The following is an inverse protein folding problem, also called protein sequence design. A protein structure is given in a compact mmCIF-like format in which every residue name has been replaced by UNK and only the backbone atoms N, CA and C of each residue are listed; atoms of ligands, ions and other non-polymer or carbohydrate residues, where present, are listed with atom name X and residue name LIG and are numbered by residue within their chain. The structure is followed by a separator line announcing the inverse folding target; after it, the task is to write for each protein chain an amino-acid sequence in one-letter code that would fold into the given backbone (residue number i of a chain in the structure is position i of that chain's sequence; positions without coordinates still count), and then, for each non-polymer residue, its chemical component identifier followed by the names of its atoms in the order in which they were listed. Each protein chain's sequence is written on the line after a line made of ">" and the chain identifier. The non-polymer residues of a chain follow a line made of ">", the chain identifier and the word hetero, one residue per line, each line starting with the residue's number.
data_IF_467227993213
#
_entry.id   IF_467227993213
#
_cell.length_a   1.000
_cell.length_b   1.000
_cell.length_c   1.000
_cell.angle_alpha   90.00
_cell.angle_beta   90.00
_cell.angle_gamma   90.00
#
_symmetry.space_group_name_H-M   'P 1'
#
loop_
_entity.id
_entity.type
_entity.pdbx_description
1 polymer ?
#
# COMPACT_ATOMS: atom_id res chain seq x y z
N UNK A 1 -40.57 23.43 -31.76
CA UNK A 1 -39.58 22.16 -30.60
C UNK A 1 -38.19 22.60 -31.23
N UNK A 2 -37.63 23.00 -30.23
CA UNK A 2 -36.64 22.45 -29.82
C UNK A 2 -35.48 21.75 -30.54
N UNK A 3 -34.03 22.32 -30.76
CA UNK A 3 -32.58 21.66 -29.90
C UNK A 3 -32.11 20.57 -30.93
N UNK A 4 -30.93 20.46 -31.35
CA UNK A 4 -29.74 20.90 -30.50
C UNK A 4 -28.87 20.62 -31.62
N UNK A 5 -27.71 21.70 -32.28
CA UNK A 5 -27.12 21.13 -33.12
C UNK A 5 -25.77 20.52 -32.12
N UNK A 6 -25.51 19.29 -32.16
CA UNK A 6 -23.95 19.20 -31.13
C UNK A 6 -22.60 18.99 -32.02
N UNK A 7 -22.26 20.30 -32.37
CA UNK A 7 -20.71 20.57 -32.30
C UNK A 7 -20.03 20.44 -31.00
N UNK A 8 -18.85 19.90 -31.27
CA UNK A 8 -17.47 19.89 -30.55
C UNK A 8 -17.06 19.66 -29.07
N UNK A 9 -16.09 19.15 -28.47
CA UNK A 9 -15.42 19.37 -27.47
C UNK A 9 -15.90 18.82 -26.35
N UNK A 10 -15.42 17.93 -25.74
CA UNK A 10 -14.54 18.01 -24.72
C UNK A 10 -14.16 16.27 -24.06
N UNK A 11 -12.78 16.67 -25.32
CA UNK A 11 -11.91 15.72 -25.03
C UNK A 11 -10.87 16.39 -24.44
N UNK A 12 -11.67 16.63 -22.95
CA UNK A 12 -10.88 16.89 -21.83
C UNK A 12 -10.48 15.39 -20.98
N UNK A 13 -9.53 15.59 -21.46
CA UNK A 13 -8.59 14.35 -20.80
C UNK A 13 -9.05 13.86 -19.13
N UNK A 14 -9.82 12.81 -19.02
CA UNK A 14 -9.48 12.21 -17.58
C UNK A 14 -8.09 12.04 -17.08
N UNK A 15 -7.92 13.41 -17.10
CA UNK A 15 -6.71 13.21 -15.69
C UNK A 15 -7.47 12.48 -14.75
N UNK A 16 -7.03 10.87 -14.87
CA UNK A 16 -6.74 10.19 -14.38
C UNK A 16 -5.93 10.73 -13.05
N UNK A 17 -5.93 10.92 -11.88
CA UNK A 17 -4.57 11.40 -11.17
C UNK A 17 -3.63 10.05 -11.59
N UNK A 18 -2.42 10.57 -12.56
CA UNK A 18 -1.51 9.25 -12.48
C UNK A 18 -0.61 9.74 -11.05
N UNK A 19 -1.23 10.07 -10.29
CA UNK A 19 -1.05 10.14 -9.08
C UNK A 19 0.24 8.99 -8.37
N UNK A 20 1.28 8.98 -8.76
CA UNK A 20 2.14 7.90 -8.50
C UNK A 20 1.73 6.57 -8.34
N UNK A 21 1.88 5.71 -9.45
CA UNK A 21 1.87 4.23 -8.90
C UNK A 21 3.69 4.11 -8.13
N UNK A 22 3.63 4.32 -7.04
CA UNK A 22 4.68 3.93 -6.21
C UNK A 22 5.73 3.33 -6.68
N UNK A 23 7.13 3.54 -7.36
CA UNK A 23 8.01 2.63 -7.25
C UNK A 23 8.42 1.44 -6.02
N UNK A 24 7.34 1.79 -5.43
CA UNK A 24 7.08 0.36 -4.03
C UNK A 24 6.23 -0.51 -5.04
N UNK A 25 5.51 -0.30 -5.72
CA UNK A 25 4.43 -1.41 -6.40
C UNK A 25 5.25 -2.52 -6.78
N UNK A 26 5.55 -2.48 -7.89
CA UNK A 26 6.44 -3.65 -8.45
C UNK A 26 7.58 -3.95 -7.79
N UNK A 27 8.23 -3.77 -6.43
CA UNK A 27 10.00 -3.87 -5.78
C UNK A 27 9.46 -4.54 -4.72
N UNK A 28 8.26 -4.54 -3.82
CA UNK A 28 7.33 -5.20 -3.05
C UNK A 28 6.43 -6.95 -3.11
N UNK A 29 5.89 -6.53 -4.83
CA UNK A 29 5.56 -7.40 -5.23
C UNK A 29 6.23 -8.68 -5.43
N UNK A 30 7.40 -8.42 -5.86
CA UNK A 30 8.50 -9.51 -6.47
C UNK A 30 9.17 -10.44 -5.34
N UNK A 31 9.20 -9.96 -4.34
CA UNK A 31 9.25 -10.62 -2.76
C UNK A 31 8.51 -10.87 -2.02
N UNK A 32 7.10 -10.76 -1.79
CA UNK A 32 6.22 -11.18 -0.26
C UNK A 32 4.87 -10.88 -0.97
N UNK A 33 4.04 -12.01 -0.92
CA UNK A 33 2.83 -12.60 -1.16
C UNK A 33 1.68 -11.11 -0.39
N UNK A 34 1.28 -11.08 -0.94
CA UNK A 34 0.00 -10.23 -0.77
C UNK A 34 0.18 -8.64 -0.25
N UNK A 35 -0.40 -8.00 -0.80
CA UNK A 35 -0.34 -6.22 -0.57
C UNK A 35 -1.66 -5.22 -0.40
N UNK A 36 -1.98 -4.84 1.04
CA UNK A 36 -2.61 -3.50 1.08
C UNK A 36 -1.50 -2.59 1.60
N UNK A 37 -1.96 -1.51 1.10
CA UNK A 37 -1.15 0.05 1.50
C UNK A 37 -2.20 0.60 1.84
N UNK A 38 -1.87 1.37 2.93
CA UNK A 38 -2.78 2.85 3.25
C UNK A 38 -1.95 4.04 3.17
N UNK A 39 -2.95 5.25 2.97
CA UNK A 39 -2.25 6.32 3.95
C UNK A 39 -2.78 6.22 5.29
N UNK A 40 -1.33 7.20 5.67
CA UNK A 40 -1.69 7.40 7.03
C UNK A 40 -2.45 8.04 7.50
N UNK A 41 -3.61 8.17 8.42
CA UNK A 41 -4.54 9.06 8.55
C UNK A 41 -4.13 10.52 9.06
N UNK A 42 -2.91 9.79 10.12
CA UNK A 42 -2.59 10.86 11.02
C UNK A 42 -1.79 12.13 10.43
N UNK A 43 -1.25 11.18 9.08
CA UNK A 43 0.00 11.99 8.09
C UNK A 43 -0.22 11.45 7.10
N UNK A 44 -1.02 12.24 6.16
CA UNK A 44 -1.14 11.77 4.94
C UNK A 44 -0.05 11.58 3.82
N UNK A 45 0.96 12.49 4.09
CA UNK A 45 2.13 12.32 3.38
C UNK A 45 3.00 11.04 3.44
N UNK A 46 2.69 10.38 4.62
CA UNK A 46 3.18 8.62 4.45
C UNK A 46 2.35 7.66 4.31
N UNK A 47 3.08 6.35 4.33
CA UNK A 47 2.16 5.50 3.81
C UNK A 47 2.81 4.47 5.10
N UNK A 48 1.28 2.87 5.25
CA UNK A 48 1.28 1.80 6.02
C UNK A 48 1.65 1.50 4.98
N UNK A 49 2.48 0.11 5.43
CA UNK A 49 2.31 -1.26 4.62
C UNK A 49 1.74 -2.22 5.18
N UNK A 50 1.02 -3.34 4.70
CA UNK A 50 0.44 -4.11 5.21
C UNK A 50 0.80 -5.64 4.42
N UNK A 51 1.42 -6.45 5.44
CA UNK A 51 1.87 -7.66 4.95
C UNK A 51 1.74 -9.04 5.59
N UNK A 52 1.42 -10.19 4.73
CA UNK A 52 1.15 -11.27 5.22
C UNK A 52 2.52 -12.50 5.07
N UNK A 53 3.32 -12.79 6.00
CA UNK A 53 4.62 -13.16 6.13
C UNK A 53 4.29 -14.89 6.34
N UNK A 54 5.27 -15.98 5.13
CA UNK A 54 5.06 -16.83 5.82
C UNK A 54 6.04 -17.34 7.03
N UNK A 55 6.94 -16.94 7.01
CA UNK A 55 7.71 -17.13 7.95
C UNK A 55 7.89 -16.21 9.12
N UNK A 56 7.51 -16.09 10.50
CA UNK A 56 7.81 -14.76 11.35
C UNK A 56 8.77 -14.74 11.94
N UNK A 57 10.05 -15.43 11.91
CA UNK A 57 11.40 -15.27 11.84
C UNK A 57 12.02 -14.22 11.65
N UNK A 58 12.12 -14.02 10.36
CA UNK A 58 12.28 -12.76 9.06
C UNK A 58 11.72 -11.66 8.92
N UNK A 59 10.46 -11.51 9.80
CA UNK A 59 9.53 -10.57 10.25
C UNK A 59 10.15 -9.49 9.87
N UNK A 60 11.10 -8.84 11.15
CA UNK A 60 11.30 -7.86 11.49
C UNK A 60 12.70 -7.44 10.55
N UNK A 61 13.30 -8.11 10.16
CA UNK A 61 14.20 -7.69 9.07
C UNK A 61 13.84 -7.60 7.60
N UNK A 62 12.42 -8.39 7.12
CA UNK A 62 11.75 -7.50 5.95
C UNK A 62 11.40 -6.59 5.98
N UNK A 63 10.48 -6.58 7.18
CA UNK A 63 9.97 -5.02 7.37
C UNK A 63 10.82 -3.62 7.24
N UNK A 64 12.37 -4.18 7.87
CA UNK A 64 13.43 -3.35 7.60
C UNK A 64 13.72 -2.58 6.18
N UNK A 65 13.84 -3.86 5.90
CA UNK A 65 14.03 -3.58 3.79
C UNK A 65 12.68 -3.18 3.18
N UNK A 66 11.76 -3.68 3.30
CA UNK A 66 10.75 -2.75 3.25
C UNK A 66 10.56 -1.24 3.24
N UNK A 67 11.16 -1.06 4.86
CA UNK A 67 11.38 0.63 4.82
C UNK A 67 12.28 1.22 3.93
N UNK A 68 13.50 0.39 3.65
CA UNK A 68 14.43 0.96 3.25
C UNK A 68 14.36 1.26 1.59
N UNK A 69 12.86 0.76 0.91
CA UNK A 69 12.58 1.11 -0.29
C UNK A 69 12.09 2.63 -0.94
N UNK A 70 11.25 3.24 0.00
CA UNK A 70 10.70 4.70 0.29
C UNK A 70 10.56 5.43 1.31
N UNK A 71 11.22 6.84 1.63
CA UNK A 71 10.90 7.45 2.51
C UNK A 71 9.40 7.79 3.39
N UNK A 72 8.26 7.70 2.56
CA UNK A 72 7.14 7.99 2.37
C UNK A 72 6.82 6.76 3.43
N UNK A 73 7.18 5.71 4.09
CA UNK A 73 6.74 4.61 4.24
C UNK A 73 7.10 4.65 5.67
N UNK A 74 5.89 4.87 6.46
CA UNK A 74 6.29 5.22 8.29
C UNK A 74 5.92 3.98 9.01
N UNK A 75 5.44 2.66 8.56
CA UNK A 75 4.69 1.76 9.20
C UNK A 75 4.99 0.19 8.12
N UNK A 76 5.70 -0.89 8.66
CA UNK A 76 4.94 -1.75 8.14
C UNK A 76 4.50 -2.93 9.12
N UNK A 77 3.42 -3.23 8.82
CA UNK A 77 2.45 -4.11 9.52
C UNK A 77 2.53 -5.32 9.02
N UNK A 78 2.23 -6.29 10.00
CA UNK A 78 2.68 -7.90 9.73
C UNK A 78 1.60 -8.65 10.33
N UNK A 79 1.09 -9.60 9.54
CA UNK A 79 0.53 -11.41 10.04
C UNK A 79 1.04 -12.64 9.65
N UNK A 80 0.79 -13.45 9.40
CA UNK A 80 0.60 -14.69 9.08
C UNK A 80 -0.12 -15.21 8.47
N UNK A 81 0.00 -16.45 7.95
CA UNK A 81 -1.09 -17.12 6.58
C UNK A 81 -1.82 -17.58 7.81
N UNK A 82 -2.30 -18.22 9.02
CA UNK A 82 -2.89 -18.04 9.83
C UNK A 82 -4.32 -16.96 10.28
N UNK A 83 -3.40 -15.66 10.74
CA UNK A 83 -4.01 -14.48 10.87
C UNK A 83 -5.02 -14.08 9.28
N UNK A 84 -4.32 -14.15 7.85
CA UNK A 84 -4.98 -13.74 6.74
C UNK A 84 -6.35 -15.05 6.57
N UNK A 85 -6.45 -16.37 7.09
CA UNK A 85 -7.46 -17.16 7.40
C UNK A 85 -8.45 -16.97 8.09
N UNK A 86 -8.31 -16.55 9.39
CA UNK A 86 -9.07 -16.22 10.38
C UNK A 86 -9.64 -14.90 9.90
N UNK A 87 -9.29 -14.02 9.10
CA UNK A 87 -9.70 -12.88 8.82
C UNK A 87 -10.34 -12.68 7.67
N UNK A 88 -10.62 -14.06 7.05
CA UNK A 88 -11.37 -14.05 5.66
C UNK A 88 -10.51 -13.34 4.42
N UNK A 89 -9.45 -13.59 4.19
CA UNK A 89 -8.23 -13.32 3.09
C UNK A 89 -8.51 -11.50 3.64
N UNK A 90 -8.85 -10.88 4.64
CA UNK A 90 -8.51 -9.48 4.77
C UNK A 90 -7.09 -9.14 5.16
N UNK A 91 -6.68 -8.37 4.22
CA UNK A 91 -4.85 -8.16 4.49
C UNK A 91 -4.62 -6.98 5.51
N UNK A 92 -5.18 -6.12 5.28
CA UNK A 92 -5.74 -4.72 6.30
C UNK A 92 -5.67 -5.44 7.67
N UNK A 93 -7.00 -6.21 8.12
CA UNK A 93 -7.02 -6.73 9.54
C UNK A 93 -6.38 -7.39 9.55
N UNK A 94 -5.61 -8.82 8.99
CA UNK A 94 -4.74 -9.92 9.30
C UNK A 94 -3.43 -9.09 9.45
N UNK A 95 -2.76 -8.56 8.78
CA UNK A 95 -1.63 -8.27 9.25
C UNK A 95 -1.43 -6.96 10.45
N UNK A 96 -2.47 -6.62 11.27
CA UNK A 96 -2.61 -6.03 12.70
C UNK A 96 -2.06 -6.35 13.42
N UNK A 97 -1.02 -7.74 13.43
CA UNK A 97 -0.49 -8.94 14.44
C UNK A 97 0.55 -7.88 15.04
N UNK A 98 1.34 -7.08 14.19
CA UNK A 98 2.43 -6.65 14.97
C UNK A 98 3.04 -5.74 13.76
N UNK A 99 4.08 -4.77 14.15
CA UNK A 99 4.74 -3.82 13.11
C UNK A 99 5.77 -3.17 13.63
N UNK A 100 6.39 -2.64 12.65
CA UNK A 100 7.92 -2.27 12.37
C UNK A 100 7.69 -0.35 12.11
N UNK A 101 8.43 0.22 12.97
CA UNK A 101 8.12 2.06 12.70
C UNK A 101 9.51 2.10 11.94
N UNK A 102 9.49 2.85 10.58
CA UNK A 102 10.37 3.07 9.92
C UNK A 102 11.19 4.48 10.40
N UNK A 103 12.26 4.01 10.90
CA UNK A 103 13.12 5.38 11.93
C UNK A 103 13.82 5.54 10.41
N UNK A 104 13.22 6.63 9.66
CA UNK A 104 13.83 7.65 9.55
C UNK A 104 14.15 8.88 9.81
N UNK A 105 15.28 9.32 9.45
CA UNK A 105 15.60 11.17 9.74
C UNK A 105 15.90 11.42 11.14
N UNK A 106 16.63 10.60 11.84
CA UNK A 106 17.34 11.41 13.25
C UNK A 106 18.71 12.29 12.97
#
# INVERSE_FOLDING_TARGET
>A
MKKLILQAALCAALISPAGAVSRLDHRVESAYNVRYFDVNEFDPEKVNVFVIWYDRSEAKLSAERVCALDDKISTVWWGDLGSYNKHHQNVRAAAQESFYECEKGR
#
